data_IF_450312194741
#
_entry.id   IF_450312194741
#
_cell.length_a   1.000
_cell.length_b   1.000
_cell.length_c   1.000
_cell.angle_alpha   90.00
_cell.angle_beta   90.00
_cell.angle_gamma   90.00
#
_symmetry.space_group_name_H-M   'P 1'
#
loop_
_entity.id
_entity.type
_entity.pdbx_description
1 polymer ?
#
# COMPACT_ATOMS: atom_id res chain seq x y z
N UNK A 1 -10.42 -19.29 12.29
CA UNK A 1 -10.32 -18.28 11.47
C UNK A 1 -10.87 -19.26 9.83
N UNK A 2 -10.53 -20.52 9.75
CA UNK A 2 -11.04 -21.56 8.83
C UNK A 2 -12.25 -21.25 7.95
N UNK A 3 -13.31 -21.23 8.59
CA UNK A 3 -14.67 -20.59 8.28
C UNK A 3 -14.85 -19.27 7.38
N UNK A 4 -14.43 -18.57 8.28
CA UNK A 4 -14.32 -17.19 7.70
C UNK A 4 -13.38 -16.98 6.19
N UNK A 5 -12.38 -17.98 5.68
CA UNK A 5 -11.87 -17.86 4.74
C UNK A 5 -12.56 -18.59 3.91
N UNK A 6 -13.38 -19.73 4.00
CA UNK A 6 -14.30 -20.45 3.59
C UNK A 6 -15.41 -19.25 2.74
N UNK A 7 -15.87 -18.94 4.05
CA UNK A 7 -16.95 -17.58 3.53
C UNK A 7 -16.25 -16.81 2.58
N UNK A 8 -15.17 -16.74 2.47
CA UNK A 8 -14.80 -14.95 2.04
C UNK A 8 -14.43 -15.96 0.22
N UNK A 9 -14.38 -17.04 0.10
CA UNK A 9 -14.18 -17.70 -0.97
C UNK A 9 -15.29 -18.36 -1.50
N UNK A 10 -15.98 -18.34 -0.57
CA UNK A 10 -17.71 -18.24 -1.12
C UNK A 10 -18.26 -17.07 -2.31
N UNK A 11 -17.98 -16.04 -1.49
CA UNK A 11 -18.32 -14.94 -1.10
C UNK A 11 -17.89 -14.59 -2.78
N UNK A 12 -16.42 -14.40 -2.95
CA UNK A 12 -16.00 -14.36 -4.05
C UNK A 12 -16.43 -15.22 -5.43
N UNK A 13 -16.73 -16.34 -5.43
CA UNK A 13 -16.97 -17.06 -6.68
C UNK A 13 -18.51 -16.07 -6.84
N UNK A 14 -19.67 -16.15 -5.97
CA UNK A 14 -20.93 -14.96 -5.71
C UNK A 14 -20.94 -13.96 -6.25
N UNK A 15 -19.77 -12.80 -6.18
CA UNK A 15 -19.36 -11.80 -7.01
C UNK A 15 -18.72 -12.39 -8.52
N UNK A 16 -17.69 -13.37 -8.72
CA UNK A 16 -17.28 -13.41 -10.13
C UNK A 16 -18.87 -13.34 -10.91
N UNK A 17 -19.69 -14.55 -10.65
CA UNK A 17 -20.52 -15.07 -11.39
C UNK A 17 -21.78 -13.57 -11.37
N UNK A 18 -21.22 -13.01 -9.97
CA UNK A 18 -22.80 -11.39 -10.23
C UNK A 18 -23.88 -12.47 -9.50
N UNK A 19 -23.98 -13.86 -8.34
CA UNK A 19 -25.04 -13.50 -8.06
C UNK A 19 -25.18 -13.00 -6.42
N UNK A 20 -26.47 -12.23 -5.99
CA UNK A 20 -26.93 -11.74 -4.67
C UNK A 20 -25.52 -10.51 -4.78
N UNK A 21 -25.23 -9.90 -5.87
CA UNK A 21 -24.03 -9.16 -5.97
C UNK A 21 -23.74 -8.07 -5.02
N UNK A 22 -24.28 -7.28 -5.35
CA UNK A 22 -24.83 -5.93 -3.95
C UNK A 22 -24.50 -6.53 -2.83
N UNK A 23 -24.93 -7.60 -1.98
CA UNK A 23 -24.74 -8.07 -0.84
C UNK A 23 -23.73 -9.36 -0.74
N UNK A 24 -23.52 -9.61 -2.07
CA UNK A 24 -22.48 -10.61 -1.40
C UNK A 24 -20.33 -9.71 -1.90
N UNK A 25 -20.68 -8.47 -2.55
CA UNK A 25 -19.59 -7.54 -2.48
C UNK A 25 -19.35 -7.08 -1.64
N UNK A 26 -20.64 -6.30 -1.14
CA UNK A 26 -20.46 -5.63 0.54
C UNK A 26 -20.02 -7.08 1.78
N UNK A 27 -20.48 -7.94 1.99
CA UNK A 27 -19.93 -8.74 2.46
C UNK A 27 -18.63 -9.37 2.76
N UNK A 28 -18.19 -9.73 1.07
CA UNK A 28 -16.85 -9.64 0.76
C UNK A 28 -15.91 -8.47 1.15
N UNK A 29 -16.07 -7.21 0.74
CA UNK A 29 -15.34 -6.24 1.03
C UNK A 29 -15.15 -5.98 3.03
N UNK A 30 -16.19 -6.54 3.65
CA UNK A 30 -16.34 -6.48 4.88
C UNK A 30 -15.46 -7.96 5.44
N UNK A 31 -15.49 -8.60 4.77
CA UNK A 31 -14.75 -10.12 5.51
C UNK A 31 -13.13 -9.88 5.29
N UNK A 32 -12.76 -9.17 3.61
CA UNK A 32 -11.34 -9.01 3.71
C UNK A 32 -10.94 -7.88 4.37
N UNK A 33 -11.71 -6.93 4.83
CA UNK A 33 -11.38 -5.39 5.49
C UNK A 33 -11.19 -6.65 6.86
N UNK A 34 -11.97 -7.25 7.75
CA UNK A 34 -11.52 -7.88 8.78
C UNK A 34 -10.04 -8.40 8.97
N UNK A 35 -10.17 -9.44 7.98
CA UNK A 35 -8.77 -10.09 8.06
C UNK A 35 -7.34 -9.04 8.01
N UNK A 36 -7.68 -7.90 6.94
CA UNK A 36 -6.35 -7.16 6.75
C UNK A 36 -7.00 -6.08 8.17
N UNK A 37 -7.63 -6.03 8.85
CA UNK A 37 -7.60 -4.98 10.30
C UNK A 37 -6.60 -5.95 11.59
N UNK A 38 -6.88 -7.35 11.57
CA UNK A 38 -6.78 -8.06 12.47
C UNK A 38 -5.82 -8.50 13.29
N UNK A 39 -4.80 -8.17 12.38
CA UNK A 39 -3.20 -8.39 12.57
C UNK A 39 -2.18 -7.62 11.87
N UNK A 40 -1.80 -6.43 12.42
CA UNK A 40 -0.46 -5.42 12.21
C UNK A 40 0.81 -6.24 11.47
N UNK A 41 1.61 -7.44 11.87
CA UNK A 41 1.89 -8.23 11.47
C UNK A 41 1.54 -8.88 9.96
N UNK A 42 0.59 -8.38 9.26
CA UNK A 42 0.02 -9.64 7.93
C UNK A 42 -0.28 -7.97 6.75
N UNK A 43 0.00 -7.10 7.28
CA UNK A 43 -0.20 -6.07 6.76
C UNK A 43 0.87 -5.91 5.41
N UNK A 44 -0.17 -6.16 4.14
CA UNK A 44 0.42 -5.78 2.82
C UNK A 44 -0.19 -4.80 1.80
N UNK A 45 0.44 -4.13 1.37
CA UNK A 45 0.19 -3.21 0.44
C UNK A 45 -0.89 -3.72 -0.59
N UNK A 46 -1.20 -4.72 -1.53
CA UNK A 46 -1.50 -5.40 -2.14
C UNK A 46 -3.32 -6.37 -1.38
N UNK A 47 -3.41 -6.27 -0.25
CA UNK A 47 -4.02 -6.69 0.70
C UNK A 47 -4.83 -5.57 1.02
N UNK A 48 -4.42 -4.28 1.01
CA UNK A 48 -5.10 -2.92 0.80
C UNK A 48 -5.52 -2.61 -0.13
N UNK A 49 -4.99 -3.13 -1.02
CA UNK A 49 -5.36 -2.83 -2.50
C UNK A 49 -6.67 -3.21 -2.73
N UNK A 50 -6.86 -5.07 -2.27
CA UNK A 50 -8.08 -5.47 -2.92
C UNK A 50 -8.88 -4.95 -1.63
N UNK A 51 -8.85 -4.66 -0.31
CA UNK A 51 -9.71 -3.33 0.63
C UNK A 51 -10.76 -2.86 -0.67
N UNK A 52 -9.64 -1.85 -0.89
CA UNK A 52 -10.29 -0.40 -1.66
C UNK A 52 -10.86 -0.71 -3.20
N UNK A 53 -10.31 -1.57 -3.35
CA UNK A 53 -11.18 -2.63 -4.58
C UNK A 53 -12.83 -3.24 -4.63
N UNK A 54 -12.59 -3.68 -3.70
CA UNK A 54 -13.60 -4.51 -2.70
C UNK A 54 -14.86 -3.33 -2.86
N UNK A 55 -14.49 -2.56 -1.60
CA UNK A 55 -15.11 -1.30 -1.87
C UNK A 55 -15.78 -0.30 -2.99
N UNK A 56 -14.89 -0.11 -4.08
CA UNK A 56 -15.58 0.28 -5.15
C UNK A 56 -16.61 -0.64 -5.95
N UNK A 57 -16.16 -1.98 -5.89
CA UNK A 57 -16.65 -2.72 -6.67
C UNK A 57 -18.00 -2.67 -5.60
N UNK A 58 -18.10 -3.07 -4.47
CA UNK A 58 -19.49 -3.22 -3.88
C UNK A 58 -20.35 -1.70 -3.91
N UNK A 59 -20.12 -0.59 -3.86
CA UNK A 59 -20.38 0.67 -4.76
C UNK A 59 -20.86 0.67 -6.56
N UNK A 60 -20.16 -0.20 -6.80
CA UNK A 60 -20.49 -0.61 -8.38
C UNK A 60 -21.90 -1.25 -8.94
N UNK A 61 -22.50 -0.76 -9.56
CA UNK A 61 -23.54 -1.53 -10.13
C UNK A 61 -22.95 -2.58 -11.10
N UNK A 62 -22.10 -3.38 -10.71
CA UNK A 62 -21.05 -4.73 -12.05
C UNK A 62 -22.01 -5.62 -12.47
N UNK A 63 -23.05 -6.01 -11.58
CA UNK A 63 -24.13 -7.00 -12.46
C UNK A 63 -24.95 -6.68 -13.43
N UNK A 64 -24.79 -5.66 -13.68
CA UNK A 64 -26.14 -5.15 -14.56
C UNK A 64 -26.16 -5.55 -16.18
N UNK A 65 -24.77 -6.73 -16.14
CA UNK A 65 -24.87 -7.07 -17.68
C UNK A 65 -24.51 -8.78 -17.91
N UNK A 66 -23.42 -9.20 -17.80
CA UNK A 66 -23.02 -10.82 -17.54
C UNK A 66 -23.41 -11.28 -16.45
N UNK A 67 -24.13 -11.34 -15.50
CA UNK A 67 -24.19 -12.02 -14.56
C UNK A 67 -25.50 -12.82 -14.01
N UNK A 68 -25.36 -13.44 -13.23
CA UNK A 68 -26.67 -14.82 -12.53
C UNK A 68 -27.73 -13.77 -11.86
N UNK A 69 -27.95 -12.80 -11.40
CA UNK A 69 -28.67 -11.51 -11.21
C UNK A 69 -29.11 -11.38 -12.06
N UNK A 70 -28.94 -10.89 -13.27
CA UNK A 70 -29.60 -10.53 -14.83
C UNK A 70 -30.44 -11.47 -15.11
N UNK A 71 -29.70 -12.69 -15.30
CA UNK A 71 -30.33 -13.93 -15.90
C UNK A 71 -31.92 -13.85 -15.33
N UNK A 72 -31.54 -13.82 -13.63
CA UNK A 72 -32.67 -14.49 -12.75
C UNK A 72 -33.85 -13.04 -12.76
N UNK A 73 -33.52 -11.54 -12.94
CA UNK A 73 -34.17 -10.75 -13.03
C UNK A 73 -34.78 -10.22 -14.85
N UNK A 74 -33.94 -11.12 -15.96
CA UNK A 74 -34.71 -11.24 -16.82
C UNK A 74 -36.19 -12.28 -16.80
N UNK A 75 -36.48 -13.26 -15.97
CA UNK A 75 -37.55 -13.98 -15.81
C UNK A 75 -38.83 -13.38 -15.03
N UNK A 76 -37.78 -12.81 -14.13
CA UNK A 76 -39.01 -11.78 -13.39
C UNK A 76 -39.99 -10.30 -14.27
N UNK A 77 -41.53 -10.43 -13.54
CA UNK A 77 -42.52 -9.82 -14.50
C UNK A 77 -41.85 -8.52 -14.63
N UNK A 78 -41.37 -8.17 -13.73
CA UNK A 78 -40.78 -6.39 -13.66
C UNK A 78 -39.49 -5.97 -14.45
N UNK A 79 -38.88 -7.33 -15.38
CA UNK A 79 -38.10 -7.02 -15.94
C UNK A 79 -36.85 -6.59 -16.04
N UNK A 80 -35.89 -6.72 -16.72
CA UNK A 80 -34.61 -6.27 -16.33
C UNK A 80 -33.66 -4.98 -16.12
N UNK A 81 -32.95 -4.59 -15.48
CA UNK A 81 -32.36 -2.66 -15.37
C UNK A 81 -31.74 -2.90 -16.06
N UNK A 82 -31.53 -1.62 -16.82
CA UNK A 82 -30.73 -0.99 -18.29
C UNK A 82 -29.75 -1.61 -17.92
N UNK A 83 -28.95 -1.92 -19.09
CA UNK A 83 -27.70 -2.77 -18.68
C UNK A 83 -26.08 -1.43 -18.94
N UNK A 84 -26.46 -0.77 -18.02
CA UNK A 84 -25.37 0.23 -17.76
C UNK A 84 -25.15 0.61 -16.59
N UNK A 85 -23.98 1.11 -16.72
CA UNK A 85 -23.06 1.76 -15.44
C UNK A 85 -23.05 3.01 -15.52
N UNK A 86 -23.14 3.69 -14.56
CA UNK A 86 -22.36 5.39 -14.40
C UNK A 86 -20.47 5.47 -14.49
N UNK A 87 -20.49 5.66 -15.51
CA UNK A 87 -18.55 5.85 -15.88
C UNK A 87 -17.83 6.45 -14.67
N UNK A 88 -18.27 6.89 -13.80
CA UNK A 88 -17.88 6.68 -12.35
C UNK A 88 -17.31 5.94 -11.96
N UNK A 89 -17.76 4.66 -11.88
CA UNK A 89 -17.35 3.46 -10.79
C UNK A 89 -16.06 2.92 -11.63
N UNK A 90 -16.30 2.80 -13.25
CA UNK A 90 -14.96 2.68 -13.73
C UNK A 90 -13.88 3.28 -13.28
N UNK A 91 -14.12 4.80 -13.47
CA UNK A 91 -13.27 5.94 -13.58
C UNK A 91 -12.69 5.44 -12.10
N UNK A 92 -12.98 5.21 -11.07
CA UNK A 92 -12.45 5.44 -10.18
C UNK A 92 -12.22 4.01 -9.54
N UNK A 93 -12.10 2.84 -10.14
CA UNK A 93 -11.32 1.73 -10.09
C UNK A 93 -10.10 1.79 -11.03
N UNK A 94 -10.37 2.28 -12.06
CA UNK A 94 -8.86 2.78 -12.85
C UNK A 94 -7.96 3.75 -12.20
N UNK A 95 -8.15 4.78 -12.03
CA UNK A 95 -7.76 6.32 -10.62
C UNK A 95 -7.05 5.13 -9.63
N UNK A 96 -7.39 4.20 -8.89
CA UNK A 96 -7.14 3.19 -7.79
C UNK A 96 -6.08 2.81 -8.27
N UNK A 97 -5.83 2.13 -9.65
CA UNK A 97 -4.77 1.08 -9.95
C UNK A 97 -4.04 2.17 -10.62
N UNK A 98 -3.90 3.69 -11.26
CA UNK A 98 -3.08 4.02 -11.37
C UNK A 98 -2.57 4.90 -10.15
N UNK A 99 -3.19 5.26 -9.25
CA UNK A 99 -2.57 5.95 -7.74
C UNK A 99 -1.62 4.76 -7.29
N UNK A 100 -1.96 3.41 -7.17
CA UNK A 100 -1.09 2.73 -6.93
C UNK A 100 0.82 2.67 -7.32
N UNK A 101 0.07 2.36 -8.93
CA UNK A 101 1.50 2.36 -9.73
C UNK A 101 2.00 3.99 -9.43
N UNK A 102 1.46 4.91 -9.36
CA UNK A 102 2.21 6.36 -9.58
C UNK A 102 3.14 6.56 -8.50
N UNK A 103 2.23 6.18 -7.45
CA UNK A 103 2.92 6.15 -5.38
C UNK A 103 4.25 5.18 -5.81
N UNK A 104 3.62 3.44 -6.41
CA UNK A 104 5.07 2.80 -5.96
C UNK A 104 6.19 3.27 -7.16
N UNK A 105 6.10 4.57 -8.05
CA UNK A 105 6.70 5.33 -8.86
C UNK A 105 8.01 6.04 -7.69
N UNK A 106 6.95 7.23 -7.38
CA UNK A 106 7.79 7.83 -6.77
C UNK A 106 7.99 7.27 -5.34
N UNK A 107 7.88 6.59 -4.87
CA UNK A 107 8.74 5.91 -3.61
C UNK A 107 9.69 5.18 -4.16
N UNK A 108 9.82 5.05 -5.54
CA UNK A 108 11.12 4.71 -6.12
C UNK A 108 12.17 5.76 -6.49
N UNK A 109 11.91 7.54 -6.23
CA UNK A 109 12.87 8.11 -6.40
C UNK A 109 13.43 8.89 -4.88
N UNK A 110 14.12 7.26 -4.67
CA UNK A 110 15.38 7.59 -3.95
C UNK A 110 16.72 7.36 -3.86
N UNK A 111 17.63 7.51 -3.39
CA UNK A 111 19.04 7.06 -3.50
C UNK A 111 19.62 5.70 -3.57
N UNK A 112 18.62 5.08 -2.91
CA UNK A 112 19.59 3.41 -2.92
C UNK A 112 18.43 2.99 -4.41
N UNK A 113 17.41 3.02 -4.46
CA UNK A 113 16.82 2.17 -5.55
C UNK A 113 17.32 3.09 -7.15
N UNK A 114 17.92 4.47 -7.35
CA UNK A 114 18.89 4.80 -8.00
C UNK A 114 19.74 4.34 -8.05
N UNK A 115 20.68 3.54 -7.19
CA UNK A 115 21.96 2.73 -7.18
C UNK A 115 21.43 1.33 -7.75
N UNK A 116 20.38 1.12 -8.14
CA UNK A 116 19.75 -0.64 -7.85
C UNK A 116 19.62 -1.13 -6.72
N UNK A 117 19.88 -0.68 -5.34
CA UNK A 117 19.65 -1.36 -4.27
C UNK A 117 17.63 -1.68 -4.04
N UNK A 118 17.76 -2.15 -3.72
CA UNK A 118 18.18 -3.37 -2.91
C UNK A 118 17.96 -4.60 -4.04
N UNK A 119 17.74 -4.21 -5.38
CA UNK A 119 17.46 -4.99 -6.05
C UNK A 119 18.92 -5.90 -7.14
N UNK A 120 19.65 -5.19 -6.75
CA UNK A 120 20.63 -5.74 -7.43
C UNK A 120 21.41 -7.08 -6.11
N UNK A 121 21.22 -6.71 -4.83
CA UNK A 121 21.09 -7.86 -3.76
C UNK A 121 20.33 -9.09 -4.12
N UNK A 122 18.89 -8.70 -4.15
CA UNK A 122 17.82 -9.92 -4.83
C UNK A 122 17.88 -10.42 -5.63
N UNK A 123 18.67 -10.05 -6.96
CA UNK A 123 18.72 -10.99 -8.23
C UNK A 123 20.28 -11.42 -8.33
N UNK A 124 21.63 -11.12 -7.34
CA UNK A 124 22.22 -11.73 -7.07
C UNK A 124 21.86 -12.90 -6.32
N UNK A 125 21.22 -13.12 -5.60
CA UNK A 125 20.65 -14.39 -4.76
C UNK A 125 19.59 -15.38 -6.18
N UNK A 126 19.84 -15.11 -7.08
CA UNK A 126 19.50 -15.73 -8.29
C UNK A 126 20.53 -16.50 -8.96
N UNK A 127 21.53 -15.98 -8.78
CA UNK A 127 22.56 -16.24 -9.79
C UNK A 127 22.77 -17.75 -9.85
N UNK A 128 22.35 -18.86 -9.70
CA UNK A 128 22.19 -20.04 -9.69
C UNK A 128 21.32 -20.64 -10.75
N UNK A 129 20.33 -19.36 -11.17
CA UNK A 129 18.85 -19.89 -11.90
C UNK A 129 19.47 -20.38 -13.25
N UNK A 130 18.88 -21.54 -13.58
CA UNK A 130 19.22 -22.05 -15.22
C UNK A 130 19.49 -20.75 -16.56
N UNK A 131 20.16 -20.89 -17.37
CA UNK A 131 20.46 -19.73 -18.08
C UNK A 131 20.45 -18.34 -18.12
N UNK A 132 19.88 -17.83 -17.35
CA UNK A 132 19.82 -16.40 -16.93
C UNK A 132 20.38 -15.88 -15.78
N UNK A 133 20.60 -17.12 -14.49
CA UNK A 133 21.68 -16.63 -13.63
C UNK A 133 22.83 -15.56 -13.19
N UNK A 134 23.72 -15.62 -13.98
CA UNK A 134 25.11 -15.12 -14.45
C UNK A 134 24.27 -13.41 -15.04
N UNK A 135 23.31 -13.55 -15.64
CA UNK A 135 22.73 -11.72 -16.22
C UNK A 135 21.92 -11.75 -15.10
N UNK A 136 21.12 -12.39 -14.07
CA UNK A 136 20.25 -11.52 -13.03
C UNK A 136 21.75 -11.25 -12.05
N UNK A 137 22.49 -11.73 -11.85
CA UNK A 137 23.60 -11.78 -10.87
C UNK A 137 24.50 -10.27 -10.98
N UNK A 138 24.44 -9.78 -12.66
CA UNK A 138 25.36 -9.22 -12.50
C UNK A 138 24.84 -7.30 -12.18
N UNK A 139 25.74 -7.01 -11.53
CA UNK A 139 25.22 -5.50 -11.20
C UNK A 139 24.15 -4.35 -11.67
N UNK A 140 25.05 -4.39 -13.17
CA UNK A 140 24.41 -3.90 -14.21
C UNK A 140 22.82 -4.14 -14.65
N UNK A 141 22.42 -5.62 -14.41
CA UNK A 141 21.43 -5.72 -14.69
C UNK A 141 20.63 -5.41 -13.24
N UNK A 142 20.49 -5.23 -12.44
CA UNK A 142 20.16 -4.85 -10.89
C UNK A 142 19.65 -3.09 -11.21
N UNK A 143 20.50 -2.27 -11.44
CA UNK A 143 20.48 -1.07 -11.81
C UNK A 143 19.77 -0.78 -12.95
N UNK A 144 19.77 -1.49 -13.95
CA UNK A 144 19.16 -1.33 -15.03
C UNK A 144 17.51 -1.88 -14.92
N UNK A 145 17.15 -2.81 -14.15
CA UNK A 145 15.81 -2.96 -13.86
C UNK A 145 15.62 -1.95 -12.95
N UNK A 146 16.48 -1.36 -12.32
CA UNK A 146 15.17 -0.21 -10.94
C UNK A 146 14.94 1.01 -11.64
N UNK A 147 15.87 0.97 -12.42
CA UNK A 147 15.37 2.29 -13.37
C UNK A 147 13.99 2.04 -14.47
N UNK A 148 13.77 1.20 -14.86
CA UNK A 148 13.19 0.25 -16.09
C UNK A 148 11.57 0.20 -14.89
N UNK A 149 11.62 -0.56 -13.55
CA UNK A 149 10.85 -0.29 -12.41
C UNK A 149 10.38 1.45 -12.27
N UNK A 150 11.46 1.80 -12.18
CA UNK A 150 10.78 3.31 -12.06
C UNK A 150 10.00 4.02 -13.26
N UNK A 151 10.51 3.70 -14.08
CA UNK A 151 10.10 4.34 -15.20
C UNK A 151 8.91 4.07 -15.71
N UNK A 152 8.39 2.80 -15.57
CA UNK A 152 7.39 1.62 -15.94
C UNK A 152 5.90 2.62 -14.98
N UNK A 153 6.30 2.00 -13.58
CA UNK A 153 5.46 2.74 -12.41
C UNK A 153 5.30 4.31 -12.62
N UNK A 154 5.85 5.47 -12.78
CA UNK A 154 5.50 6.53 -13.08
C UNK A 154 4.31 6.81 -14.00
N UNK A 155 4.98 5.92 -15.45
CA UNK A 155 4.18 5.98 -16.78
C UNK A 155 3.03 5.32 -16.78
N UNK A 156 2.96 4.41 -16.12
CA UNK A 156 1.72 3.20 -16.03
C UNK A 156 0.60 3.51 -16.42
N UNK A 157 0.39 4.75 -15.51
CA UNK A 157 -0.83 5.03 -15.33
C UNK A 157 -1.62 5.93 -16.70
N UNK A 158 -0.72 6.79 -16.68
CA UNK A 158 -0.89 7.64 -18.70
C UNK A 158 -0.85 6.36 -19.80
N UNK A 159 0.35 5.59 -19.57
CA UNK A 159 -0.30 4.91 -20.58
C UNK A 159 -1.71 3.91 -20.43
N UNK A 160 -2.08 3.59 -19.61
CA UNK A 160 -2.77 2.56 -20.08
C UNK A 160 -4.41 3.54 -19.96
N UNK A 161 -4.60 4.67 -19.39
CA UNK A 161 -5.41 5.63 -19.68
C UNK A 161 -5.95 6.28 -21.11
N UNK A 162 -4.63 6.24 -21.99
CA UNK A 162 -5.15 6.70 -23.26
C UNK A 162 -4.76 5.94 -23.68
N UNK A 163 -6.03 5.74 -24.96
CA UNK A 163 -6.52 4.57 -25.85
C UNK A 163 -5.07 4.47 -26.74
N UNK A 164 -4.42 5.63 -27.36
CA UNK A 164 -3.76 5.00 -28.51
C UNK A 164 -2.32 3.93 -27.45
N UNK A 165 -2.09 4.93 -26.59
CA UNK A 165 -1.16 4.00 -25.69
C UNK A 165 -1.31 2.50 -24.97
N UNK A 166 -2.56 2.34 -24.99
CA UNK A 166 -2.93 1.44 -24.12
C UNK A 166 -2.59 0.06 -24.49
N UNK A 167 -2.05 -0.65 -25.90
CA UNK A 167 -1.41 -1.54 -26.20
C UNK A 167 -0.19 -1.85 -25.69
N UNK A 168 0.22 -1.16 -25.67
CA UNK A 168 1.86 -0.71 -25.65
C UNK A 168 1.80 -0.56 -23.84
N UNK A 169 0.70 0.08 -22.75
CA UNK A 169 0.88 0.05 -21.48
C UNK A 169 0.63 -1.40 -21.09
N UNK A 170 -0.54 -2.30 -22.12
CA UNK A 170 -0.69 -3.50 -21.30
C UNK A 170 0.38 -4.59 -21.79
N UNK A 171 1.29 -4.80 -23.16
CA UNK A 171 1.98 -5.43 -22.55
C UNK A 171 3.08 -5.12 -21.97
N UNK A 172 3.52 -3.78 -21.64
CA UNK A 172 4.62 -3.76 -20.59
C UNK A 172 4.08 -3.56 -18.99
N UNK A 173 2.66 -3.56 -18.67
CA UNK A 173 2.32 -4.07 -17.25
C UNK A 173 2.25 -5.77 -17.29
N UNK A 174 1.85 -6.07 -18.28
CA UNK A 174 1.71 -7.99 -18.36
C UNK A 174 2.69 -8.16 -18.14
N UNK A 175 4.34 -7.67 -19.03
CA UNK A 175 5.41 -8.20 -18.87
C UNK A 175 6.02 -8.07 -17.59
N UNK A 176 6.15 -7.05 -17.18
CA UNK A 176 6.36 -6.43 -15.76
C UNK A 176 5.74 -7.13 -14.55
N UNK A 177 4.55 -7.43 -14.80
CA UNK A 177 3.71 -8.07 -13.51
C UNK A 177 4.17 -9.44 -13.57
N UNK A 178 4.10 -10.16 -14.66
CA UNK A 178 5.06 -11.66 -15.04
C UNK A 178 6.05 -11.59 -14.06
N UNK A 179 7.25 -10.65 -14.92
CA UNK A 179 8.59 -10.61 -14.75
C UNK A 179 8.57 -10.74 -12.92
N UNK A 180 7.92 -9.73 -12.13
CA UNK A 180 7.59 -9.68 -10.89
C UNK A 180 6.55 -11.20 -10.22
N UNK A 181 5.77 -11.50 -11.23
CA UNK A 181 5.79 -12.79 -10.16
C UNK A 181 6.75 -14.21 -10.49
N UNK A 182 7.64 -13.84 -11.33
CA UNK A 182 8.59 -14.98 -11.35
C UNK A 182 9.69 -14.88 -10.51
N UNK A 183 10.03 -13.46 -10.39
CA UNK A 183 11.32 -12.81 -9.50
C UNK A 183 11.05 -12.23 -8.55
N UNK A 184 9.79 -12.63 -7.89
CA UNK A 184 9.41 -12.29 -6.54
C UNK A 184 8.53 -12.09 -6.40
N UNK A 185 8.52 -13.20 -4.62
CA UNK A 185 7.14 -13.63 -4.11
C UNK A 185 6.26 -12.95 -3.21
N UNK A 186 5.30 -12.27 -4.20
CA UNK A 186 4.61 -10.75 -3.94
C UNK A 186 3.30 -11.19 -3.70
N UNK A 187 2.87 -12.63 -3.64
CA UNK A 187 1.41 -13.18 -3.39
C UNK A 187 0.95 -12.53 -4.71
N UNK A 188 -0.49 -11.96 -4.23
CA UNK A 188 -1.86 -12.56 -5.18
C UNK A 188 -1.36 -10.56 -6.47
N UNK A 189 -0.55 -10.24 -6.07
CA UNK A 189 -0.10 -9.06 -6.34
C UNK A 189 0.22 -8.90 -8.05
N UNK A 190 0.58 -9.45 -8.62
CA UNK A 190 1.16 -9.83 -10.13
C UNK A 190 -0.19 -9.83 -10.91
N UNK A 191 -1.24 -11.15 -10.15
CA UNK A 191 -2.22 -11.48 -10.66
C UNK A 191 -3.59 -10.18 -10.25
N UNK A 192 -3.34 -10.00 -9.75
CA UNK A 192 -4.60 -8.61 -9.51
C UNK A 192 -4.32 -7.27 -10.44
N UNK A 193 -3.21 -7.62 -11.01
CA UNK A 193 -2.88 -6.67 -11.52
C UNK A 193 -3.02 -6.61 -12.98
N UNK A 194 -2.69 -7.79 -13.37
CA UNK A 194 -2.78 -8.18 -14.69
C UNK A 194 -4.25 -8.53 -15.00
N UNK A 195 -5.22 -9.03 -14.15
CA UNK A 195 -6.43 -8.82 -14.22
C UNK A 195 -7.42 -7.50 -14.32
N UNK A 196 -7.16 -6.52 -13.53
CA UNK A 196 -7.10 -4.94 -13.78
C UNK A 196 -6.82 -4.35 -14.84
N UNK A 197 -5.90 -4.96 -15.94
CA UNK A 197 -5.95 -4.38 -17.25
C UNK A 197 -7.16 -4.41 -18.30
N UNK A 198 -7.99 -5.67 -18.05
CA UNK A 198 -9.73 -5.26 -18.40
C UNK A 198 -10.41 -4.57 -18.31
N UNK A 199 -10.21 -3.47 -16.96
CA UNK A 199 -10.57 -2.30 -16.88
C UNK A 199 -10.50 -0.90 -17.67
N UNK A 200 -8.81 -1.14 -18.50
CA UNK A 200 -8.70 -0.22 -19.11
C UNK A 200 -8.75 -0.39 -20.44
N UNK A 201 -9.35 -1.41 -21.09
CA UNK A 201 -9.70 -1.36 -22.17
C UNK A 201 -10.96 -0.97 -22.74
N UNK A 202 -11.21 -0.59 -24.05
CA UNK A 202 -12.78 -0.04 -24.19
C UNK A 202 -13.89 -0.50 -24.36
N UNK A 203 -14.73 0.20 -23.14
CA UNK A 203 -15.99 -0.36 -22.49
C UNK A 203 -16.74 -1.77 -23.42
N UNK A 204 -16.99 -1.25 -24.91
CA UNK A 204 -17.46 -1.63 -25.73
C UNK A 204 -16.70 -3.40 -26.28
N UNK A 205 -15.54 -3.20 -25.87
CA UNK A 205 -14.69 -4.49 -26.20
C UNK A 205 -15.21 -5.90 -25.99
N UNK A 206 -15.70 -6.34 -24.81
CA UNK A 206 -16.44 -7.47 -24.59
C UNK A 206 -17.76 -8.02 -25.41
N UNK A 207 -18.45 -6.83 -25.81
CA UNK A 207 -19.54 -6.72 -26.81
C UNK A 207 -19.48 -7.26 -28.14
N UNK A 208 -17.91 -6.60 -28.41
CA UNK A 208 -17.83 -6.45 -29.78
C UNK A 208 -16.98 -8.25 -30.12
N UNK A 209 -16.05 -8.50 -29.17
CA UNK A 209 -15.41 -9.95 -29.38
C UNK A 209 -16.46 -10.79 -28.44
N UNK A 210 -17.64 -10.92 -28.15
CA UNK A 210 -17.76 -12.00 -27.47
C UNK A 210 -19.76 -11.81 -27.60
N UNK A 211 -19.87 -11.43 -29.13
CA UNK A 211 -21.25 -11.18 -28.94
C UNK A 211 -22.50 -12.22 -28.55
N UNK A 212 -21.92 -13.04 -28.60
CA UNK A 212 -22.59 -14.75 -28.77
C UNK A 212 -23.14 -14.82 -26.91
N UNK A 213 -22.55 -13.83 -25.75
CA UNK A 213 -22.58 -13.39 -24.87
C UNK A 213 -23.84 -12.74 -24.37
N UNK A 214 -23.46 -11.67 -25.10
CA UNK A 214 -24.21 -10.54 -25.19
C UNK A 214 -26.00 -10.39 -25.81
N UNK A 215 -26.43 -11.34 -25.75
CA UNK A 215 -27.52 -11.46 -26.92
C UNK A 215 -28.94 -10.11 -26.61
N UNK A 216 -28.99 -9.31 -27.56
CA UNK A 216 -29.85 -8.50 -27.33
C UNK A 216 -28.82 -6.92 -27.41
N UNK A 217 -27.75 -6.93 -27.83
CA UNK A 217 -26.70 -5.51 -27.87
C UNK A 217 -26.99 -5.48 -29.10
N UNK A 218 -27.21 -4.28 -29.64
CA UNK A 218 -27.25 -3.60 -30.91
C UNK A 218 -25.91 -3.53 -31.28
N UNK A 219 -25.52 -3.54 -32.60
CA UNK A 219 -23.89 -3.87 -33.07
C UNK A 219 -23.66 -2.25 -33.00
N UNK A 220 -22.38 -1.97 -32.08
CA UNK A 220 -21.53 -1.15 -32.02
C UNK A 220 -20.90 -0.34 -33.32
N UNK A 221 -21.14 -0.58 -34.28
CA UNK A 221 -20.45 -1.00 -35.81
C UNK A 221 -21.25 -0.81 -36.98
N UNK A 222 -21.62 0.38 -37.11
CA UNK A 222 -22.05 0.14 -38.91
C UNK A 222 -22.22 1.94 -39.24
N UNK A 223 -20.49 2.70 -40.24
CA UNK A 223 -20.77 3.76 -40.56
C UNK A 223 -21.85 3.65 -41.14
N UNK A 224 -22.79 4.69 -41.52
CA UNK A 224 -23.67 5.17 -41.52
C UNK A 224 -24.70 6.04 -41.09
N UNK A 225 -24.89 7.52 -41.39
CA UNK A 225 -25.57 8.19 -40.36
C UNK A 225 -25.94 8.20 -38.99
N UNK A 226 -25.51 8.55 -38.02
CA UNK A 226 -26.15 8.35 -36.58
C UNK A 226 -27.61 8.89 -36.43
N UNK A 227 -28.65 8.10 -36.54
CA UNK A 227 -30.06 8.46 -35.99
C UNK A 227 -29.50 8.62 -34.74
N UNK A 228 -29.60 10.03 -33.93
CA UNK A 228 -29.88 11.01 -33.19
C UNK A 228 -31.25 9.64 -32.56
N UNK A 229 -30.45 9.40 -31.41
CA UNK A 229 -31.40 7.94 -30.35
C UNK A 229 -32.57 9.67 -30.05
N UNK A 230 -33.84 8.94 -30.87
CA UNK A 230 -34.99 9.80 -30.69
C UNK A 230 -34.90 10.03 -28.66
N UNK A 231 -34.89 11.67 -28.18
CA UNK A 231 -34.89 11.78 -27.09
C UNK A 231 -37.01 11.31 -26.73
N UNK A 232 -37.07 10.26 -27.20
CA UNK A 232 -38.58 9.93 -26.44
C UNK A 232 -38.70 8.72 -25.55
N UNK A 233 -39.04 9.42 -24.29
CA UNK A 233 -39.65 8.74 -22.88
C UNK A 233 -38.78 8.63 -22.18
N UNK A 234 -39.09 9.24 -21.39
CA UNK A 234 -38.60 8.61 -19.89
C UNK A 234 -37.35 8.69 -18.96
N UNK A 235 -36.29 8.92 -19.17
CA UNK A 235 -35.42 9.32 -18.14
C UNK A 235 -35.06 10.82 -17.85
N UNK A 236 -35.84 11.17 -17.24
CA UNK A 236 -35.87 12.39 -16.29
C UNK A 236 -34.29 12.52 -15.65
N UNK A 237 -33.40 13.54 -16.06
CA UNK A 237 -32.10 13.60 -15.59
C UNK A 237 -32.16 13.38 -13.94
N UNK A 238 -31.52 12.76 -13.61
CA UNK A 238 -31.34 12.20 -12.12
C UNK A 238 -30.76 14.09 -11.32
N UNK A 239 -31.90 14.06 -10.55
CA UNK A 239 -32.02 15.91 -9.77
C UNK A 239 -30.56 15.71 -9.81
N UNK A 240 -29.86 17.20 -9.62
CA UNK A 240 -28.70 17.14 -9.73
C UNK A 240 -27.92 17.05 -7.88
N UNK A 241 -28.99 17.00 -6.98
CA UNK A 241 -28.40 16.68 -6.16
C UNK A 241 -28.36 15.38 -5.16
N UNK A 242 -29.00 14.27 -5.94
CA UNK A 242 -28.94 12.91 -6.01
C UNK A 242 -27.30 12.57 -6.82
N UNK A 243 -26.72 13.47 -7.60
CA UNK A 243 -25.24 13.13 -8.16
C UNK A 243 -24.79 13.38 -7.38
N UNK A 244 -24.90 14.55 -6.54
CA UNK A 244 -23.57 15.47 -5.96
C UNK A 244 -22.91 14.51 -4.62
N UNK A 245 -24.02 13.42 -4.23
CA UNK A 245 -23.41 12.62 -2.49
C UNK A 245 -22.19 11.34 -3.33
N UNK A 246 -22.65 10.83 -4.63
CA UNK A 246 -21.54 9.65 -5.01
C UNK A 246 -20.61 10.46 -5.84
N UNK A 247 -20.68 11.82 -6.17
CA UNK A 247 -19.24 12.53 -6.42
C UNK A 247 -18.47 13.20 -5.45
N UNK A 248 -19.29 13.65 -4.39
CA UNK A 248 -18.59 14.39 -3.19
C UNK A 248 -17.43 13.10 -2.56
N UNK A 249 -18.25 11.67 -2.09
CA UNK A 249 -18.12 10.50 -1.79
C UNK A 249 -16.56 10.25 -2.66
N UNK A 250 -16.82 10.10 -4.17
CA UNK A 250 -15.70 9.89 -4.96
C UNK A 250 -14.39 11.02 -4.75
N UNK A 251 -14.78 12.06 -4.79
CA UNK A 251 -13.74 13.26 -4.36
C UNK A 251 -13.00 13.26 -3.16
N UNK A 252 -13.82 13.07 -2.26
CA UNK A 252 -13.42 12.50 -0.52
C UNK A 252 -12.05 11.26 -0.64
N UNK A 253 -12.97 10.10 -1.33
CA UNK A 253 -12.06 9.17 -1.65
C UNK A 253 -10.87 9.32 -2.02
N UNK A 254 -11.11 10.10 -3.68
CA UNK A 254 -9.67 10.21 -4.01
C UNK A 254 -8.68 10.97 -3.36
N UNK A 255 -9.11 12.47 -2.64
CA UNK A 255 -8.67 13.22 -1.91
C UNK A 255 -7.43 11.70 -1.01
N UNK A 256 -8.18 11.76 -0.47
CA UNK A 256 -7.50 10.69 0.82
C UNK A 256 -6.50 9.84 0.07
N UNK A 257 -7.08 9.21 -1.03
CA UNK A 257 -5.79 7.83 -1.84
C UNK A 257 -4.94 8.96 -2.69
N UNK A 258 -4.60 10.35 -2.68
CA UNK A 258 -3.59 11.24 -3.10
C UNK A 258 -2.75 11.28 -1.58
N UNK A 259 -3.45 11.83 -0.74
CA UNK A 259 -2.93 12.66 0.64
C UNK A 259 -2.22 11.94 1.76
N UNK A 260 -3.02 10.69 2.14
CA UNK A 260 -2.61 9.27 2.69
C UNK A 260 -0.60 9.49 2.89
N UNK A 261 -0.86 8.82 0.90
CA UNK A 261 0.40 8.58 0.82
C UNK A 261 1.91 9.43 0.93
N UNK A 262 1.26 10.80 0.78
CA UNK A 262 2.36 12.18 1.10
C UNK A 262 2.57 12.14 2.13
N UNK A 263 1.71 11.74 3.66
CA UNK A 263 2.35 12.01 4.96
C UNK A 263 3.41 11.63 5.60
N UNK A 264 4.19 10.72 4.92
CA UNK A 264 5.38 10.15 5.30
C UNK A 264 6.83 11.80 5.33
N UNK A 265 6.17 12.61 4.32
CA UNK A 265 6.81 13.80 4.84
C UNK A 265 7.15 14.69 5.87
N UNK A 266 5.47 14.26 6.50
CA UNK A 266 5.40 15.22 7.66
C UNK A 266 6.28 14.99 8.56
N UNK A 267 6.42 13.44 8.91
CA UNK A 267 7.60 12.70 9.95
C UNK A 267 8.75 12.93 9.20
N UNK A 268 9.75 13.31 10.86
CA UNK A 268 10.95 13.54 11.02
C UNK A 268 11.90 12.23 10.25
N UNK A 269 13.17 12.60 9.27
CA UNK A 269 13.48 11.50 9.40
C UNK A 269 13.39 10.15 8.09
N UNK A 270 14.20 9.01 7.91
CA UNK A 270 14.16 7.79 6.45
C UNK A 270 13.04 7.04 7.36
N UNK A 271 12.18 7.34 5.98
CA UNK A 271 10.59 6.13 6.66
C UNK A 271 11.35 4.40 6.07
N UNK A 272 12.19 4.46 5.08
CA UNK A 272 12.85 3.13 4.95
C UNK A 272 13.73 2.78 6.74
N UNK A 273 13.83 3.84 7.28
CA UNK A 273 14.40 3.42 8.84
C UNK A 273 13.32 3.00 10.12
N UNK A 274 12.36 4.33 9.89
CA UNK A 274 11.49 4.53 11.27
C UNK A 274 10.23 4.27 10.79
N UNK A 275 9.75 3.64 9.47
CA UNK A 275 8.61 3.53 9.20
C UNK A 275 7.63 4.22 9.45
N UNK A 276 7.86 5.60 9.43
CA UNK A 276 6.82 6.75 9.97
C UNK A 276 5.99 6.78 8.63
N UNK A 277 5.08 6.55 8.51
CA UNK A 277 4.04 6.64 6.99
C UNK A 277 4.01 6.09 6.16
N UNK A 278 5.14 4.30 6.55
CA UNK A 278 5.15 3.75 5.67
C UNK A 278 3.78 2.73 4.95
N UNK A 279 3.12 2.77 6.21
CA UNK A 279 1.71 1.97 5.90
C UNK A 279 0.78 2.84 4.93
N UNK A 280 -0.12 2.40 3.99
CA UNK A 280 -1.22 2.46 3.29
C UNK A 280 -0.37 3.90 2.27
N UNK A 281 1.01 3.83 1.86
CA UNK A 281 1.78 4.76 1.26
C UNK A 281 2.38 4.59 0.04
N UNK A 282 1.63 3.18 -0.89
CA UNK A 282 2.11 2.44 -1.64
C UNK A 282 3.17 1.93 -1.67
N UNK A 283 4.26 1.85 -0.88
CA UNK A 283 6.02 1.78 -0.62
C UNK A 283 5.79 0.53 -0.64
N UNK A 284 6.00 -0.26 -2.06
CA UNK A 284 5.98 -1.14 -2.40
C UNK A 284 7.82 -2.08 -2.62
N UNK A 285 7.90 -3.09 -2.11
CA UNK A 285 9.34 -3.62 -1.94
C UNK A 285 10.61 -2.99 -2.79
N UNK A 286 10.52 -2.17 -1.72
CA UNK A 286 11.28 -0.92 -1.99
C UNK A 286 13.02 -0.93 -1.11
N UNK A 287 12.85 -2.05 0.00
CA UNK A 287 13.74 -1.84 1.10
C UNK A 287 13.99 -3.54 1.61
N UNK A 288 15.42 -3.88 2.00
CA UNK A 288 15.61 -4.97 2.62
C UNK A 288 16.07 -4.59 3.94
N UNK A 289 15.89 -5.24 5.21
CA UNK A 289 16.33 -4.70 6.81
C UNK A 289 17.07 -6.10 7.11
N UNK A 290 18.13 -6.05 7.55
CA UNK A 290 18.87 -7.36 7.86
C UNK A 290 19.08 -7.29 9.49
N UNK A 291 18.54 -8.03 10.22
CA UNK A 291 18.86 -7.29 12.03
C UNK A 291 20.11 -8.46 12.24
N UNK A 292 20.94 -8.17 12.55
CA UNK A 292 22.02 -8.84 13.46
C UNK A 292 21.92 -8.87 15.11
N UNK A 293 21.26 -8.35 15.59
CA UNK A 293 20.99 -8.51 17.08
C UNK A 293 19.55 -7.82 17.54
N UNK A 294 18.95 -8.71 18.71
CA UNK A 294 17.38 -8.03 18.53
C UNK A 294 18.02 -8.61 20.28
N UNK A 295 17.54 -7.77 21.42
CA UNK A 295 17.26 -7.61 22.61
C UNK A 295 16.28 -7.01 23.22
N UNK A 296 15.03 -6.87 23.92
CA UNK A 296 13.98 -6.24 24.41
C UNK A 296 14.25 -6.50 26.10
N UNK A 297 14.16 -5.61 26.47
CA UNK A 297 14.39 -5.39 28.09
C UNK A 297 13.77 -4.70 28.78
N UNK A 298 13.41 -5.60 30.21
CA UNK A 298 12.30 -4.65 30.82
C UNK A 298 12.97 -4.39 32.36
N UNK A 299 13.07 -2.98 32.70
CA UNK A 299 13.68 -2.47 33.63
C UNK A 299 12.44 -2.43 35.10
N UNK A 300 12.84 -2.97 35.78
CA UNK A 300 11.86 -2.21 37.52
C UNK A 300 12.65 -0.90 37.78
N UNK A 301 11.96 -0.02 37.77
CA UNK A 301 12.03 1.58 37.98
C UNK A 301 12.23 1.67 39.68
N UNK A 302 11.60 0.74 40.29
CA UNK A 302 12.18 0.52 41.60
C UNK A 302 13.61 0.45 42.18
N UNK A 303 13.77 -1.12 41.78
CA UNK A 303 14.91 -1.65 41.84
C UNK A 303 15.88 -1.46 40.97
N UNK A 304 16.19 -0.86 39.61
CA UNK A 304 16.77 -0.87 38.99
C UNK A 304 17.31 -2.51 38.07
N UNK A 305 16.59 -3.34 38.44
CA UNK A 305 17.29 -4.46 38.04
C UNK A 305 16.52 -4.84 36.60
N UNK A 306 17.52 -5.12 35.68
CA UNK A 306 17.23 -5.40 34.07
C UNK A 306 17.37 -6.72 33.70
N UNK A 307 16.56 -7.05 33.02
CA UNK A 307 16.08 -8.60 32.41
C UNK A 307 15.57 -8.58 31.02
N UNK A 308 16.05 -9.32 30.47
CA UNK A 308 15.72 -9.90 29.12
C UNK A 308 14.75 -10.15 29.16
N UNK A 309 13.30 -10.05 27.94
CA UNK A 309 12.63 -10.50 27.35
C UNK A 309 12.78 -12.04 26.45
N UNK A 310 12.22 -13.20 26.63
CA UNK A 310 11.99 -14.42 26.11
C UNK A 310 10.73 -13.80 25.05
N UNK A 311 11.21 -13.46 23.91
CA UNK A 311 10.08 -13.27 22.89
C UNK A 311 9.35 -14.05 22.45
N UNK A 312 9.98 -15.65 22.47
CA UNK A 312 8.93 -16.63 21.80
C UNK A 312 7.69 -16.81 22.56
N UNK A 313 8.06 -16.52 23.64
CA UNK A 313 6.81 -16.62 24.87
C UNK A 313 5.72 -15.36 24.68
N UNK A 314 6.31 -14.61 23.99
CA UNK A 314 5.02 -13.32 23.70
C UNK A 314 4.59 -13.47 22.40
N UNK A 315 5.54 -13.68 21.41
CA UNK A 315 5.19 -13.42 19.99
C UNK A 315 5.23 -14.58 19.06
N UNK A 316 3.85 -14.49 18.29
CA UNK A 316 4.18 -15.58 17.15
C UNK A 316 5.30 -15.65 16.14
N UNK A 317 6.07 -16.31 15.56
CA UNK A 317 7.13 -16.20 14.82
C UNK A 317 6.99 -15.22 13.64
N UNK A 318 5.61 -15.11 13.63
CA UNK A 318 5.18 -14.08 12.33
C UNK A 318 5.55 -13.03 12.98
N UNK A 319 4.59 -12.22 13.93
CA UNK A 319 4.99 -11.07 14.64
C UNK A 319 6.57 -10.85 15.00
N UNK A 320 7.21 -12.17 15.94
CA UNK A 320 8.60 -11.77 15.54
C UNK A 320 9.57 -11.36 14.46
N UNK A 321 9.12 -11.84 13.72
CA UNK A 321 9.84 -11.98 12.15
C UNK A 321 9.13 -10.16 11.17
N UNK A 322 8.48 -9.94 11.88
CA UNK A 322 7.71 -8.39 11.38
C UNK A 322 8.20 -7.37 12.10
N UNK A 323 8.04 -7.49 13.79
CA UNK A 323 8.72 -6.95 14.56
C UNK A 323 10.28 -6.37 14.82
N UNK A 324 10.95 -7.15 14.47
CA UNK A 324 12.51 -6.77 14.31
C UNK A 324 13.17 -5.78 13.99
N UNK A 325 12.40 -5.52 12.61
CA UNK A 325 12.84 -4.99 11.90
C UNK A 325 11.91 -3.22 11.66
N UNK A 326 10.93 -2.78 12.50
CA UNK A 326 10.32 -2.17 12.30
C UNK A 326 10.01 -1.56 14.01
N UNK A 327 10.59 -0.33 13.85
CA UNK A 327 10.34 0.58 15.22
C UNK A 327 8.86 0.41 15.89
N UNK A 328 8.18 1.39 14.93
CA UNK A 328 6.10 1.04 15.73
C UNK A 328 5.84 0.23 16.24
N UNK A 329 6.87 -1.31 15.70
CA UNK A 329 6.03 -2.58 16.70
C UNK A 329 6.66 -2.93 17.44
N UNK A 330 7.98 -2.38 17.76
CA UNK A 330 8.90 -2.79 19.22
C UNK A 330 8.48 -1.66 20.35
N UNK A 331 7.59 -0.67 19.86
CA UNK A 331 6.96 0.39 20.70
C UNK A 331 5.55 -0.51 20.87
N UNK A 332 4.68 -0.91 20.05
CA UNK A 332 3.45 -1.69 20.63
C UNK A 332 3.63 -2.72 21.14
N UNK A 333 4.93 -3.79 20.98
CA UNK A 333 5.38 -4.55 22.33
C UNK A 333 5.72 -3.85 23.27
N UNK A 334 6.65 -3.26 23.76
CA UNK A 334 6.88 -2.42 24.59
C UNK A 334 6.29 -2.28 25.34
N UNK A 335 4.68 -1.31 25.05
CA UNK A 335 3.99 -0.89 25.51
C UNK A 335 2.71 -2.04 26.37
N UNK A 336 2.54 -3.32 25.57
CA UNK A 336 2.31 -4.22 25.54
C UNK A 336 2.60 -5.15 26.98
N UNK A 337 3.92 -5.24 27.06
CA UNK A 337 4.62 -5.86 27.97
C UNK A 337 4.35 -4.71 29.42
N UNK A 338 4.72 -3.52 29.43
CA UNK A 338 4.30 -2.41 30.19
C UNK A 338 3.22 -2.40 31.06
N UNK A 339 1.65 -2.54 30.07
CA UNK A 339 0.67 -2.60 30.61
C UNK A 339 0.36 -4.40 31.70
N UNK A 340 0.93 -5.51 30.84
CA UNK A 340 0.95 -6.71 31.43
C UNK A 340 1.45 -6.65 32.89
N UNK A 341 2.82 -5.91 33.23
CA UNK A 341 3.20 -5.96 34.04
C UNK A 341 2.61 -5.20 35.22
N UNK A 342 2.32 -3.97 34.67
CA UNK A 342 1.61 -2.86 35.71
C UNK A 342 0.07 -4.07 35.97
N UNK A 343 -0.41 -4.77 35.04
CA UNK A 343 -1.78 -5.35 35.67
C UNK A 343 -1.33 -6.51 36.71
N UNK A 344 -0.70 -7.21 36.35
CA UNK A 344 0.48 -8.76 37.42
C UNK A 344 1.19 -8.23 38.40
N UNK A 345 1.84 -7.11 38.69
CA UNK A 345 2.89 -6.81 39.73
C UNK A 345 2.63 -5.16 40.12
N UNK A 346 1.71 -4.37 39.82
CA UNK A 346 1.64 -2.97 40.06
C UNK A 346 2.37 -2.18 39.86
N UNK A 347 3.48 -2.59 39.27
CA UNK A 347 4.48 -1.70 38.95
C UNK A 347 4.57 -1.77 36.96
N UNK A 348 4.70 -0.44 36.45
CA UNK A 348 4.58 -0.21 35.26
C UNK A 348 6.61 -0.17 34.75
N UNK A 349 7.10 -1.33 34.26
CA UNK A 349 8.20 -1.06 33.77
C UNK A 349 8.94 -0.03 32.63
N UNK A 350 10.09 -0.17 32.65
CA UNK A 350 10.85 0.86 31.85
C UNK A 350 11.49 -0.58 30.82
N UNK A 351 10.46 -0.09 29.30
CA UNK A 351 10.58 -1.12 28.33
C UNK A 351 11.91 -0.65 27.40
N UNK A 352 13.48 -1.43 27.18
CA UNK A 352 14.32 -0.86 26.21
C UNK A 352 14.81 -2.11 25.41
N UNK A 353 15.10 -1.28 24.14
CA UNK A 353 15.21 -2.38 23.12
C UNK A 353 16.91 -2.42 22.64
N UNK A 354 18.19 -3.43 22.38
CA UNK A 354 18.79 -3.06 21.61
C UNK A 354 18.54 -3.69 20.27
N UNK A 355 18.84 -3.22 19.07
CA UNK A 355 18.57 -3.46 17.74
C UNK A 355 19.07 -2.96 16.77
N UNK A 356 20.09 -4.00 16.07
CA UNK A 356 21.27 -3.79 15.40
C UNK A 356 20.54 -4.12 13.45
N UNK A 357 20.62 -3.32 13.23
CA UNK A 357 19.80 -3.60 11.78
C UNK A 357 21.05 -2.87 10.60
N UNK A 358 20.70 -3.66 9.34
CA UNK A 358 21.30 -2.95 8.05
C UNK A 358 20.19 -2.61 7.48
N UNK A 359 20.10 -1.47 5.88
CA UNK A 359 19.10 -1.23 5.64
C UNK A 359 20.14 -1.57 4.28
N UNK A 360 19.23 -2.05 3.07
CA UNK A 360 20.02 -2.65 1.87
C UNK A 360 21.23 -2.71 1.64
N UNK A 361 22.03 -3.30 2.56
CA UNK A 361 23.45 -3.77 2.19
C UNK A 361 23.73 -2.72 3.08
N UNK A 362 23.92 -1.66 3.77
CA UNK A 362 24.38 -0.25 4.06
C UNK A 362 25.28 -0.94 5.37
N UNK A 363 25.98 -0.21 6.20
CA UNK A 363 26.73 -0.62 7.51
C UNK A 363 25.55 -0.78 8.55
N UNK A 364 25.43 -1.86 9.36
CA UNK A 364 25.24 -2.21 10.50
C UNK A 364 24.83 -0.62 11.64
N UNK A 365 23.45 -0.27 11.91
CA UNK A 365 23.58 0.79 13.40
C UNK A 365 22.35 0.04 13.94
N UNK A 366 21.83 1.37 15.46
CA UNK A 366 21.05 0.85 15.95
C UNK A 366 19.66 1.15 15.21
N UNK A 367 18.46 0.86 15.56
CA UNK A 367 17.56 0.59 14.44
C UNK A 367 16.56 1.45 15.44
N UNK A 368 16.78 1.43 16.90
CA UNK A 368 15.81 2.20 17.90
C UNK A 368 16.87 3.22 19.08
N UNK A 369 16.76 3.73 19.66
CA UNK A 369 17.59 4.23 21.19
C UNK A 369 17.75 3.08 21.95
N UNK A 370 18.58 2.68 21.95
CA UNK A 370 18.76 1.71 23.16
C UNK A 370 18.84 1.61 24.74
N UNK A 371 18.64 2.96 24.81
CA UNK A 371 18.29 3.84 26.41
C UNK A 371 16.81 4.00 26.48
N UNK A 372 15.97 4.51 25.60
CA UNK A 372 14.74 5.14 25.43
C UNK A 372 13.89 3.66 25.93
N UNK A 373 13.05 4.73 26.68
CA UNK A 373 11.95 3.81 27.30
C UNK A 373 10.61 3.91 26.23
N UNK A 374 10.72 2.78 25.04
CA UNK A 374 9.70 2.54 24.01
C UNK A 374 8.59 2.50 25.00
N UNK A 375 8.07 1.81 26.12
CA UNK A 375 6.49 1.94 26.72
C UNK A 375 6.06 3.41 26.94
N UNK A 376 7.34 4.57 27.10
CA UNK A 376 6.50 5.88 27.31
C UNK A 376 6.64 6.37 25.64
N UNK A 377 6.49 6.08 24.52
CA UNK A 377 6.83 6.69 23.40
C UNK A 377 5.62 6.51 23.05
N UNK A 378 4.97 7.39 22.45
CA UNK A 378 3.36 7.48 21.52
C UNK A 378 3.12 6.29 20.43
N UNK A 379 2.11 5.59 20.46
CA UNK A 379 1.86 5.13 19.41
C UNK A 379 0.83 5.79 18.24
N UNK A 380 0.68 4.76 17.26
CA UNK A 380 0.09 4.82 16.23
C UNK A 380 0.72 6.20 15.01
N UNK A 381 -0.50 6.88 14.70
CA UNK A 381 0.34 7.63 13.57
C UNK A 381 1.09 9.01 14.27
N UNK A 382 1.68 8.71 15.28
CA UNK A 382 2.53 9.74 16.33
C UNK A 382 4.23 8.89 16.56
N UNK A 383 3.47 7.25 16.23
CA UNK A 383 4.89 6.72 16.62
C UNK A 383 6.07 7.04 15.60
N UNK A 384 6.89 8.01 16.23
CA UNK A 384 8.23 8.18 15.89
C UNK A 384 9.36 8.14 16.60
N UNK A 385 9.98 6.41 16.21
CA UNK A 385 11.12 6.39 16.47
C UNK A 385 11.92 7.26 16.31
N UNK A 386 12.75 7.89 16.97
CA UNK A 386 13.94 8.85 16.65
C UNK A 386 15.32 7.74 16.18
N UNK A 387 15.65 8.20 15.30
CA UNK A 387 16.89 7.23 15.17
C UNK A 387 18.18 7.54 16.36
N UNK A 388 19.03 6.98 16.92
CA UNK A 388 19.65 6.98 17.52
C UNK A 388 20.74 8.45 17.45
N UNK A 389 20.88 9.09 18.40
CA UNK A 389 21.59 10.45 17.94
C UNK A 389 20.98 11.48 16.97
N UNK A 390 20.07 11.85 16.93
CA UNK A 390 19.07 12.94 16.75
C UNK A 390 19.43 14.27 17.80
N UNK A 391 20.37 14.66 18.02
CA UNK A 391 20.91 16.39 18.97
C UNK A 391 19.24 17.13 18.36
N UNK A 392 18.97 17.16 19.85
CA UNK A 392 17.69 18.24 19.80
C UNK A 392 18.48 19.49 19.15
N UNK A 393 18.62 19.72 18.00
CA UNK A 393 18.82 21.18 17.75
C UNK A 393 17.25 21.93 17.48
N UNK A 394 17.47 23.45 18.16
CA UNK A 394 16.69 24.01 18.40
C UNK A 394 15.35 24.41 19.28
N UNK A 395 15.22 24.18 20.48
CA UNK A 395 14.63 24.84 21.32
C UNK A 395 15.70 25.92 21.74
N UNK A 396 16.09 26.67 21.58
CA UNK A 396 16.92 27.90 21.83
C UNK A 396 16.47 29.01 22.00
N UNK A 397 15.81 29.89 22.68
CA UNK A 397 15.84 31.49 22.78
C UNK A 397 16.30 32.38 21.76
N UNK A 398 15.45 32.56 21.31
CA UNK A 398 15.28 34.48 20.59
C UNK A 398 15.77 35.11 21.56
N UNK A 399 16.75 35.73 21.80
CA UNK A 399 17.90 36.36 22.25
C UNK A 399 18.31 37.64 21.29
N UNK A 400 17.38 38.49 21.66
CA UNK A 400 17.86 40.07 21.00
C UNK A 400 19.49 40.10 20.61
N UNK A 401 19.93 40.08 19.63
CA UNK A 401 21.23 40.69 19.07
C UNK A 401 20.97 42.25 18.78
N UNK A 402 20.72 43.04 19.75
CA UNK A 402 21.19 44.10 19.42
C UNK A 402 22.41 44.38 19.50
N UNK A 403 22.86 45.86 18.74
CA UNK A 403 24.63 45.49 17.92
C UNK A 403 25.41 46.12 19.55
N UNK A 404 26.17 45.87 19.20
CA UNK A 404 28.02 46.98 19.41
C UNK A 404 28.55 46.99 19.06
N UNK A 405 29.96 47.65 17.69
CA UNK A 405 30.64 47.91 17.67
C UNK A 405 31.31 48.14 18.72
N UNK A 406 32.35 47.90 19.35
CA UNK A 406 33.80 48.41 19.78
C UNK A 406 34.64 47.44 20.71
N UNK A 407 36.08 46.37 20.40
CA UNK A 407 36.66 47.26 20.28
C UNK A 407 37.31 47.29 21.34
N UNK A 408 38.76 46.51 21.57
CA UNK A 408 39.64 46.89 22.02
C UNK A 408 40.55 45.45 22.37
N UNK A 409 42.37 45.68 21.37
CA UNK A 409 43.44 44.49 21.85
C UNK A 409 43.44 44.58 23.53
N UNK A 410 43.98 42.59 23.35
CA UNK A 410 45.02 42.61 24.69
C UNK A 410 46.28 42.85 24.19
N UNK A 411 47.39 43.49 25.41
CA UNK A 411 48.54 43.63 24.93
C UNK A 411 49.20 42.12 25.77
N UNK A 412 50.54 41.23 25.26
CA UNK A 412 51.30 40.18 25.64
C UNK A 412 52.06 41.40 27.20
N UNK A 413 52.14 40.40 28.04
CA UNK A 413 53.51 40.00 28.21
C UNK A 413 54.08 38.78 28.17
N UNK A 414 55.18 38.52 27.96
CA UNK A 414 56.24 37.35 28.15
C UNK A 414 57.20 37.74 29.18
N UNK A 415 57.82 36.92 30.44
CA UNK A 415 59.05 36.37 30.04
C UNK A 415 59.42 34.49 30.01
#
# INVERSE_FOLDING_TARGET
MYWHFAAIFVLSLLCAVGLFYRVSAALLCAALTVVFLLDKAQYLNHLYLVCLLGLLLAAAPAHRALSLDRLRARRAPSGAPAETAPRLHLFALKAQIAIVYFYGGVAKLNGDWLRGQPLTMWLADRGDAPLVGPLLAAPATGVALSVAGLLIDLSMGFLLFHRRTFPLGAALALAFNLANALLFNIGIFPYVMIASLALFADPSWPRRRLPSLFPGAAPAGGGGDAARPARGGGDAPMPARRRALPLALLHGYLLVQLLVPLRHWLYPGDVAWNEAGHRFSWRMKLRDKAVSELGVFVVDPRTGVREALDLEEWLTERQLGEMCARPDMLIDLAHHVADRFQDAFGVRPIVTAKVVASLNGGPYRDLVDPTCDLASQPRGLLALVKPPGAVTGAAGSAEVTAGLRGGATPPSPVP
#
